data_IF_819501635942
#
_entry.id   IF_819501635942
#
_cell.length_a   1.000
_cell.length_b   1.000
_cell.length_c   1.000
_cell.angle_alpha   90.00
_cell.angle_beta   90.00
_cell.angle_gamma   90.00
#
_symmetry.space_group_name_H-M   'P 1'
#
loop_
_entity.id
_entity.type
_entity.pdbx_description
1 polymer ?
#
# COMPACT_ATOMS: atom_id res chain seq x y z
N UNK A 1 5.33 -5.00 -4.22
CA UNK A 1 4.93 -6.23 -2.93
C UNK A 1 3.67 -6.06 -2.33
N UNK A 2 3.24 -6.99 -2.42
CA UNK A 2 1.62 -7.44 -1.51
C UNK A 2 1.91 -8.46 -0.34
N UNK A 3 0.51 -8.07 0.33
CA UNK A 3 0.65 -8.87 1.94
C UNK A 3 -0.89 -10.03 1.69
N UNK A 4 -0.46 -11.15 2.15
CA UNK A 4 -1.99 -11.57 2.25
C UNK A 4 -2.35 -11.77 3.87
N UNK A 5 -3.40 -10.69 4.27
CA UNK A 5 -3.72 -10.57 5.45
C UNK A 5 -4.68 -12.17 5.50
N UNK A 6 -4.28 -12.46 6.96
CA UNK A 6 -5.34 -13.69 8.01
C UNK A 6 -7.07 -13.28 7.54
N UNK A 7 -7.28 -11.92 8.25
CA UNK A 7 -8.66 -11.98 7.94
C UNK A 7 -9.40 -11.02 6.93
N UNK A 8 -8.79 -11.33 5.51
CA UNK A 8 -9.52 -11.13 4.14
C UNK A 8 -9.61 -12.09 3.10
N UNK A 9 -9.74 -12.14 2.29
CA UNK A 9 -9.83 -13.52 1.40
C UNK A 9 -8.69 -13.08 0.26
N UNK A 10 -8.49 -11.19 -0.16
CA UNK A 10 -7.70 -10.96 -0.91
C UNK A 10 -6.33 -10.30 -0.39
N UNK A 11 -4.95 -10.31 -1.28
CA UNK A 11 -4.54 -9.70 -0.93
C UNK A 11 -3.93 -8.14 -0.83
N UNK A 12 -3.51 -7.25 -0.07
CA UNK A 12 -3.09 -5.60 0.21
C UNK A 12 -1.47 -5.25 -0.05
N UNK A 13 -1.78 -4.24 0.28
CA UNK A 13 -0.37 -3.48 0.36
C UNK A 13 0.13 -3.44 2.04
N UNK A 14 1.39 -3.71 2.20
CA UNK A 14 1.26 -3.57 3.43
C UNK A 14 1.13 -1.82 4.37
N UNK A 15 0.08 -1.40 5.30
CA UNK A 15 -0.26 -0.30 5.91
C UNK A 15 -1.05 -0.65 6.89
N UNK A 16 -1.31 0.56 7.78
CA UNK A 16 -2.68 0.62 8.02
C UNK A 16 -3.44 2.05 8.54
N UNK A 17 -3.82 2.12 9.67
CA UNK A 17 -4.88 3.27 10.39
C UNK A 17 -3.54 4.54 10.70
N UNK A 18 -3.30 5.57 10.16
CA UNK A 18 -2.51 6.44 11.35
C UNK A 18 -3.15 6.46 12.42
N UNK A 19 -2.45 6.83 13.38
CA UNK A 19 -3.12 6.74 14.75
C UNK A 19 -3.06 8.89 15.56
N UNK A 20 -3.35 8.50 16.39
CA UNK A 20 -3.48 10.07 17.23
C UNK A 20 -2.21 10.58 17.39
N UNK A 21 -1.71 11.88 16.70
CA UNK A 21 -1.09 12.56 16.61
C UNK A 21 0.37 11.94 15.48
N UNK A 22 -0.07 10.68 15.06
CA UNK A 22 1.32 10.45 13.99
C UNK A 22 0.77 10.91 12.89
N UNK A 23 1.88 10.98 11.94
CA UNK A 23 1.97 11.68 10.28
C UNK A 23 1.58 10.28 9.52
N UNK A 24 0.95 10.62 8.51
CA UNK A 24 1.53 9.61 7.44
C UNK A 24 2.16 8.82 7.40
N UNK A 25 3.44 9.28 6.96
CA UNK A 25 4.72 9.19 6.90
C UNK A 25 5.09 8.13 7.89
N UNK A 26 4.97 8.39 9.12
CA UNK A 26 5.21 7.56 10.60
C UNK A 26 4.32 6.61 10.48
N UNK A 27 3.09 6.86 10.29
CA UNK A 27 2.31 5.39 9.78
C UNK A 27 3.02 4.31 9.32
N UNK A 28 2.97 4.97 7.81
CA UNK A 28 3.83 4.04 7.32
C UNK A 28 5.42 3.36 7.58
N UNK A 29 6.12 3.77 8.26
CA UNK A 29 7.19 3.06 8.34
C UNK A 29 7.19 2.09 9.89
N UNK A 30 6.07 2.47 10.48
CA UNK A 30 5.45 2.02 11.74
C UNK A 30 4.93 -0.09 11.54
N UNK A 31 4.00 0.90 10.54
CA UNK A 31 3.08 -0.24 9.99
C UNK A 31 4.09 -1.41 9.12
N UNK A 32 5.08 -0.70 8.28
CA UNK A 32 6.01 -1.80 7.55
C UNK A 32 6.79 -2.29 8.70
N UNK A 33 7.07 -1.82 9.65
CA UNK A 33 7.98 -2.77 11.03
C UNK A 33 6.99 -4.15 11.49
N UNK A 34 5.84 -3.42 11.78
CA UNK A 34 4.73 -4.28 12.69
C UNK A 34 4.56 -5.63 11.38
N UNK A 35 3.85 -5.21 10.59
CA UNK A 35 3.35 -6.23 9.73
C UNK A 35 4.46 -7.24 8.72
N UNK A 36 5.78 -6.46 8.38
CA UNK A 36 7.03 -7.26 7.77
C UNK A 36 8.16 -7.16 8.08
N UNK A 37 8.43 -6.68 9.56
CA UNK A 37 9.47 -6.62 10.37
C UNK A 37 10.58 -5.69 9.87
N UNK A 38 10.22 -5.21 8.90
CA UNK A 38 11.58 -4.62 7.80
C UNK A 38 11.56 -3.14 8.48
N UNK A 39 12.94 -2.38 8.40
CA UNK A 39 13.80 -1.57 8.63
C UNK A 39 13.95 -0.69 7.26
N UNK A 40 12.99 0.31 6.70
CA UNK A 40 13.32 0.38 5.05
C UNK A 40 13.46 1.58 5.52
N UNK A 41 14.25 2.59 4.41
CA UNK A 41 13.98 4.47 3.77
C UNK A 41 12.93 4.54 3.00
N UNK A 42 11.67 5.08 3.49
CA UNK A 42 10.65 5.38 2.95
C UNK A 42 10.55 6.45 2.34
N UNK A 43 10.40 6.22 0.89
CA UNK A 43 10.75 7.01 0.05
C UNK A 43 9.42 8.41 -0.06
N UNK A 44 9.22 8.86 -1.29
CA UNK A 44 8.21 9.92 -1.45
C UNK A 44 6.90 9.04 -1.29
N UNK A 45 5.82 10.59 -1.26
CA UNK A 45 4.65 10.21 -1.12
C UNK A 45 4.21 9.56 -3.17
N UNK A 46 3.83 8.94 -3.14
CA UNK A 46 3.28 8.20 -4.93
C UNK A 46 1.72 8.77 -4.83
N UNK A 47 0.63 8.48 -4.01
CA UNK A 47 -0.45 8.97 -4.56
C UNK A 47 -1.64 9.38 -3.20
N UNK A 48 -2.36 10.03 -3.18
CA UNK A 48 -3.70 10.48 -2.31
C UNK A 48 -4.70 10.15 -2.99
N UNK A 49 -5.14 8.88 -2.40
CA UNK A 49 -6.72 8.47 -2.66
C UNK A 49 -7.51 8.67 -2.17
N UNK A 50 -8.57 9.32 -2.49
CA UNK A 50 -9.78 9.69 -1.49
C UNK A 50 -11.27 8.05 -2.19
N UNK A 51 -11.03 7.47 -1.07
CA UNK A 51 -11.93 6.00 -0.96
C UNK A 51 -13.03 5.87 0.01
N UNK A 52 -14.27 6.37 -0.68
CA UNK A 52 -15.37 6.40 0.19
C UNK A 52 -16.07 4.75 0.93
N UNK A 53 -16.19 4.32 1.60
CA UNK A 53 -16.78 3.61 2.26
C UNK A 53 -18.83 3.71 2.56
N UNK A 54 -19.55 2.83 2.20
CA UNK A 54 -20.91 3.48 2.95
C UNK A 54 -21.15 3.04 4.60
N UNK A 55 -19.89 2.21 5.00
CA UNK A 55 -20.17 2.03 6.80
C UNK A 55 -19.26 2.41 7.29
N UNK A 56 -18.58 3.37 6.78
CA UNK A 56 -17.08 3.36 7.71
C UNK A 56 -16.68 4.90 7.31
N UNK A 57 -17.34 5.61 6.31
CA UNK A 57 -16.98 7.18 5.85
C UNK A 57 -16.07 6.80 5.10
N UNK A 58 -15.53 8.15 4.69
CA UNK A 58 -14.71 8.80 3.56
C UNK A 58 -13.10 8.42 3.92
N UNK A 59 -12.33 6.99 3.33
CA UNK A 59 -10.88 7.48 3.54
C UNK A 59 -10.10 8.08 3.21
N UNK A 60 -8.69 8.52 3.55
CA UNK A 60 -7.74 9.28 2.19
C UNK A 60 -6.64 8.20 2.76
N UNK A 61 -5.87 7.60 1.70
CA UNK A 61 -5.28 6.80 1.65
C UNK A 61 -3.78 7.69 1.21
N UNK A 62 -2.64 7.43 2.16
CA UNK A 62 -1.20 7.38 1.11
C UNK A 62 -0.39 6.93 1.18
N UNK A 63 0.13 6.52 -0.27
CA UNK A 63 1.01 5.55 -0.45
C UNK A 63 2.21 6.09 -0.75
N UNK A 64 3.13 5.60 -0.30
CA UNK A 64 4.74 5.84 -0.13
C UNK A 64 5.57 4.79 -1.15
N UNK A 65 6.41 5.55 -1.49
CA UNK A 65 7.64 4.57 -2.44
C UNK A 65 8.26 3.65 -1.07
N UNK A 66 8.30 2.55 -0.94
CA UNK A 66 9.00 1.71 -0.01
C UNK A 66 10.34 1.18 -0.69
N UNK A 67 10.93 1.71 -1.83
CA UNK A 67 12.47 1.82 -2.54
C UNK A 67 12.50 0.13 -3.03
N UNK A 68 13.72 -0.29 -3.15
CA UNK A 68 14.09 -1.66 -3.54
C UNK A 68 14.62 -2.52 -2.43
N UNK A 69 14.16 -3.69 -2.68
CA UNK A 69 14.37 -4.32 -1.28
C UNK A 69 15.47 -5.24 -1.73
N UNK A 70 16.85 -4.95 -1.33
CA UNK A 70 17.75 -5.97 -1.32
C UNK A 70 17.37 -7.35 -0.98
N UNK A 71 17.85 -8.58 -1.41
CA UNK A 71 18.12 -10.00 -1.01
C UNK A 71 17.96 -10.23 0.49
N UNK A 72 19.33 -9.27 0.91
CA UNK A 72 19.33 -9.55 2.38
C UNK A 72 17.78 -8.76 3.09
N UNK A 73 17.83 -7.92 2.69
CA UNK A 73 16.48 -7.07 3.57
C UNK A 73 15.17 -8.25 3.15
N UNK A 74 14.90 -8.76 2.20
CA UNK A 74 13.69 -9.62 2.22
C UNK A 74 14.17 -11.21 2.68
N UNK A 75 15.26 -11.83 3.08
CA UNK A 75 15.70 -12.74 3.68
C UNK A 75 14.83 -12.62 5.10
N UNK A 76 15.09 -11.20 5.69
CA UNK A 76 14.57 -10.88 7.17
C UNK A 76 13.53 -10.25 7.61
N UNK A 77 12.51 -10.60 6.22
CA UNK A 77 10.77 -10.79 6.49
C UNK A 77 10.16 -11.71 7.44
N UNK A 78 9.49 -10.96 8.07
CA UNK A 78 8.58 -11.35 9.51
C UNK A 78 7.61 -11.08 9.48
N UNK A 79 6.65 -12.12 9.91
CA UNK A 79 4.96 -11.60 10.41
C UNK A 79 4.93 -11.32 11.87
N UNK A 80 4.97 -10.43 12.68
CA UNK A 80 4.78 -10.17 14.05
C UNK A 80 3.72 -10.09 14.84
N UNK A 81 2.65 -10.06 14.09
CA UNK A 81 1.34 -9.86 14.82
C UNK A 81 0.86 -10.86 14.26
N UNK A 82 0.81 -11.50 13.35
CA UNK A 82 -0.37 -12.69 12.89
C UNK A 82 -1.31 -12.07 12.10
N UNK A 83 -1.39 -11.16 11.89
CA UNK A 83 -2.27 -10.33 10.69
C UNK A 83 -1.86 -10.86 9.43
N UNK A 84 -0.20 -10.93 8.69
CA UNK A 84 0.20 -11.44 7.69
C UNK A 84 0.36 -13.13 7.89
N UNK A 85 0.13 -13.62 6.69
CA UNK A 85 0.13 -15.08 6.45
C UNK A 85 1.22 -14.96 5.31
N UNK A 86 1.46 -14.41 4.28
CA UNK A 86 2.62 -14.08 3.40
C UNK A 86 2.68 -13.04 2.78
N UNK A 87 3.97 -12.89 2.06
CA UNK A 87 3.93 -12.10 1.14
C UNK A 87 4.92 -12.48 -0.43
N UNK A 88 4.06 -11.30 -1.53
CA UNK A 88 4.96 -11.49 -2.91
C UNK A 88 5.06 -10.38 -3.66
N UNK A 89 6.46 -11.05 -4.74
CA UNK A 89 6.04 -9.52 -5.21
C UNK A 89 4.93 -10.11 -6.78
N UNK A 90 4.25 -9.37 -7.21
CA UNK A 90 3.23 -9.74 -8.18
C UNK A 90 3.31 -8.85 -9.30
N UNK A 91 3.38 -9.87 -10.50
CA UNK A 91 3.25 -8.48 -11.22
C UNK A 91 1.64 -8.11 -11.66
N UNK A 92 2.09 -6.87 -12.69
CA UNK A 92 0.69 -5.91 -13.15
C UNK A 92 -0.46 -6.77 -13.23
N UNK A 93 0.04 -7.34 -14.36
CA UNK A 93 -1.04 -8.64 -14.73
C UNK A 93 -2.16 -9.69 -13.85
N UNK A 94 -1.65 -9.62 -12.80
CA UNK A 94 -2.40 -11.05 -11.58
C UNK A 94 -3.22 -9.81 -10.79
N UNK A 95 -2.99 -8.63 -11.20
CA UNK A 95 -3.56 -7.86 -9.54
C UNK A 95 -5.27 -7.70 -9.54
N UNK A 96 -5.73 -8.15 -10.87
CA UNK A 96 -7.06 -8.30 -10.70
C UNK A 96 -7.74 -9.51 -10.24
N UNK A 97 -6.86 -10.72 -10.10
CA UNK A 97 -7.24 -11.87 -9.51
C UNK A 97 -7.06 -11.53 -7.89
N UNK A 98 -5.78 -11.27 -7.37
CA UNK A 98 -5.65 -11.16 -6.46
C UNK A 98 -6.37 -10.33 -5.66
N UNK A 99 -6.41 -9.50 -6.15
CA UNK A 99 -6.99 -7.65 -5.14
C UNK A 99 -8.08 -7.31 -5.54
N UNK A 100 -8.84 -6.63 -4.19
CA UNK A 100 -10.30 -5.59 -4.93
C UNK A 100 -9.99 -4.98 -6.21
N UNK A 101 -10.91 -4.67 -7.01
CA UNK A 101 -10.66 -3.77 -8.28
C UNK A 101 -10.22 -2.06 -7.99
N UNK A 102 -11.27 -2.08 -7.04
CA UNK A 102 -10.66 -0.65 -6.21
C UNK A 102 -8.69 -0.04 -6.37
N UNK A 103 -8.43 -1.72 -5.33
CA UNK A 103 -6.64 -1.26 -5.08
C UNK A 103 -6.13 -2.03 -6.20
N UNK A 104 -6.53 -2.45 -7.28
CA UNK A 104 -5.75 -2.52 -8.57
C UNK A 104 -5.58 -1.65 -9.42
N UNK A 105 -6.64 -0.82 -9.02
CA UNK A 105 -6.70 0.45 -10.28
C UNK A 105 -6.01 1.72 -9.39
N UNK A 106 -6.10 1.49 -7.61
CA UNK A 106 -4.88 2.40 -7.25
C UNK A 106 -3.20 1.84 -7.30
N UNK A 107 -3.27 0.73 -7.43
CA UNK A 107 -1.94 0.09 -7.50
C UNK A 107 -1.22 0.61 -9.19
N UNK A 108 -2.09 0.64 -9.82
CA UNK A 108 -1.61 0.54 -11.41
C UNK A 108 -1.27 2.17 -11.50
N UNK A 109 -2.32 3.14 -11.23
CA UNK A 109 -2.10 4.63 -10.74
C UNK A 109 -0.86 4.83 -10.42
N UNK A 110 -0.40 3.95 -9.09
CA UNK A 110 0.24 4.38 -8.37
C UNK A 110 2.04 4.03 -9.12
N UNK A 111 1.91 2.92 -9.67
CA UNK A 111 2.63 2.17 -10.65
C UNK A 111 3.48 3.65 -11.66
N UNK A 112 2.53 3.91 -12.03
CA UNK A 112 2.55 4.99 -13.15
C UNK A 112 2.90 6.48 -12.63
N UNK A 113 2.71 6.73 -11.54
CA UNK A 113 2.85 7.92 -10.60
C UNK A 113 4.76 7.48 -10.51
N UNK A 114 5.05 6.70 -9.87
CA UNK A 114 6.23 6.60 -9.31
C UNK A 114 7.55 6.96 -11.10
N UNK A 115 6.85 6.16 -12.05
CA UNK A 115 7.77 5.75 -13.14
C UNK A 115 7.57 6.92 -13.76
N UNK A 116 6.78 8.08 -13.43
CA UNK A 116 7.12 9.74 -13.37
C UNK A 116 7.48 10.36 -12.71
N UNK A 117 8.03 10.20 -11.61
CA UNK A 117 8.43 10.64 -10.61
C UNK A 117 7.68 12.28 -10.14
N UNK A 118 6.29 11.79 -10.45
CA UNK A 118 5.34 12.52 -9.85
C UNK A 118 4.19 12.24 -8.96
N UNK A 119 3.55 12.99 -7.73
CA UNK A 119 2.60 12.51 -6.75
C UNK A 119 1.28 12.75 -8.08
N UNK A 120 0.25 11.48 -8.02
CA UNK A 120 -0.80 11.39 -8.32
C UNK A 120 -2.40 11.66 -7.18
N UNK A 121 -2.75 12.41 -7.48
CA UNK A 121 -4.36 12.18 -6.70
C UNK A 121 -5.33 11.58 -7.50
N UNK A 122 -6.03 10.56 -6.71
CA UNK A 122 -6.98 9.68 -7.38
C UNK A 122 -8.34 9.99 -6.79
N UNK A 123 -9.54 9.69 -6.89
CA UNK A 123 -10.80 9.30 -6.54
C UNK A 123 -11.36 7.73 -6.90
N UNK A 124 -11.31 7.07 -5.87
CA UNK A 124 -11.88 5.57 -5.50
C UNK A 124 -10.70 4.85 -6.64
N UNK A 125 -9.59 5.39 -6.78
CA UNK A 125 -8.24 4.38 -6.79
C UNK A 125 -8.19 4.29 -8.76
N UNK A 126 -8.60 5.88 -9.27
CA UNK A 126 -8.78 6.43 -10.74
C UNK A 126 -8.57 7.85 -10.62
N UNK A 127 -7.64 8.28 -11.45
CA UNK A 127 -7.62 9.62 -12.10
C UNK A 127 -8.77 10.21 -12.23
N UNK A 128 -9.06 11.35 -11.25
CA UNK A 128 -10.42 12.49 -11.64
C UNK A 128 -10.55 12.82 -13.00
N UNK A 129 -12.00 12.47 -13.39
CA UNK A 129 -12.06 13.20 -14.55
C UNK A 129 -12.25 14.39 -14.55
N UNK A 130 -11.10 15.22 -15.31
CA UNK A 130 -11.45 16.79 -15.52
C UNK A 130 -11.99 17.45 -15.32
N UNK A 131 -11.71 18.20 -14.42
CA UNK A 131 -12.87 19.00 -13.57
C UNK A 131 -13.14 20.01 -14.41
#
# INVERSE_FOLDING_TARGET
>A
MLVRPTYKSHWDIPGGYVEQGESPLSACVREVYEEIGLHVAIGPLLTVDWAPRPDEGDKVLFIFDGGILTPEQLSTVSFRDGEIAEWAFVADGQLDELTIPRLARRLRATMQARRQSHSAYLEEGALPASA
#
